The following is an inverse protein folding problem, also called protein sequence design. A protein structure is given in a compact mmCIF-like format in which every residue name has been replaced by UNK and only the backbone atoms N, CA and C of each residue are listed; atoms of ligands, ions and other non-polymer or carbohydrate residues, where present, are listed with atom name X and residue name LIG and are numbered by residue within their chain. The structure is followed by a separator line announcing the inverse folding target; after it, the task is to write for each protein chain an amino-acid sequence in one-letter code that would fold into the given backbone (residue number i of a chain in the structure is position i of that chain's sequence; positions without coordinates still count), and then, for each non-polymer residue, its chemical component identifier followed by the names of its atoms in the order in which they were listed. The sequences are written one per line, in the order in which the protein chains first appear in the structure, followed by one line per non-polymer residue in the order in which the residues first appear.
data_IF_042057798380
#
_entry.id   IF_042057798380
#
_cell.length_a   1.000
_cell.length_b   1.000
_cell.length_c   1.000
_cell.angle_alpha   90.00
_cell.angle_beta   90.00
_cell.angle_gamma   90.00
#
_symmetry.space_group_name_H-M   'P 1'
#
loop_
_entity.id
_entity.type
_entity.pdbx_description
1 polymer ?
#
# COMPACT_ATOMS: atom_id res chain seq x y z
N UNK A 1 56.91 96.11 -12.33
CA UNK A 1 55.94 95.03 -12.38
C UNK A 1 56.64 93.79 -11.80
N UNK A 2 56.23 93.20 -10.61
CA UNK A 2 57.60 92.55 -10.07
C UNK A 2 56.87 91.06 -10.19
N UNK A 3 57.78 90.52 -11.37
CA UNK A 3 57.61 88.97 -11.94
C UNK A 3 58.08 88.08 -10.65
N UNK A 4 58.46 88.64 -9.81
CA UNK A 4 58.75 87.33 -7.86
C UNK A 4 58.26 87.71 -7.36
N UNK A 5 56.90 88.28 -6.89
CA UNK A 5 56.05 88.66 -6.01
C UNK A 5 55.11 88.03 -6.39
N UNK A 6 54.94 87.80 -7.74
CA UNK A 6 53.13 87.29 -8.46
C UNK A 6 53.60 85.41 -8.60
N UNK A 7 55.25 85.37 -8.68
CA UNK A 7 55.75 83.78 -8.43
C UNK A 7 55.39 83.18 -7.17
N UNK A 8 55.96 83.71 -6.03
CA UNK A 8 55.53 83.76 -4.58
C UNK A 8 54.48 83.38 -3.92
N UNK A 9 53.41 84.10 -4.39
CA UNK A 9 51.75 84.55 -4.03
C UNK A 9 50.93 82.96 -4.77
N UNK A 10 51.97 82.54 -6.13
CA UNK A 10 51.49 81.60 -6.93
C UNK A 10 51.53 80.31 -6.00
N UNK A 11 52.49 80.51 -5.63
CA UNK A 11 53.36 78.58 -5.02
C UNK A 11 52.43 78.67 -3.97
N UNK A 12 52.57 80.16 -2.68
CA UNK A 12 51.40 79.85 -2.09
C UNK A 12 50.34 79.44 -1.62
N UNK A 13 49.68 79.75 -2.88
CA UNK A 13 47.86 79.19 -3.10
C UNK A 13 48.15 77.68 -3.76
N UNK A 14 49.05 77.62 -4.57
CA UNK A 14 49.11 75.93 -4.98
C UNK A 14 49.45 75.12 -3.56
N UNK A 15 49.99 75.42 -2.77
CA UNK A 15 50.74 74.40 -1.84
C UNK A 15 49.25 74.26 -0.55
N UNK A 16 48.80 75.31 -0.64
CA UNK A 16 47.16 75.65 -0.10
C UNK A 16 46.47 74.73 -0.78
N UNK A 17 46.15 74.43 -2.11
CA UNK A 17 45.37 73.66 -3.11
C UNK A 17 46.16 72.18 -2.60
N UNK A 18 47.05 71.93 -2.53
CA UNK A 18 47.93 70.29 -3.15
C UNK A 18 47.03 69.85 -1.34
N UNK A 19 47.63 70.57 -0.20
CA UNK A 19 46.94 70.21 1.18
C UNK A 19 45.36 69.70 0.94
N UNK A 20 44.96 70.56 0.58
CA UNK A 20 43.92 70.32 0.15
C UNK A 20 43.35 68.68 -0.42
N UNK A 21 43.71 68.92 -1.02
CA UNK A 21 43.62 67.39 -2.22
C UNK A 21 44.24 66.44 -1.51
N UNK A 22 45.29 66.42 -0.60
CA UNK A 22 45.47 65.24 0.12
C UNK A 22 44.83 65.04 1.58
N UNK A 23 44.06 65.93 2.18
CA UNK A 23 43.17 65.53 3.00
C UNK A 23 41.97 64.87 2.29
N UNK A 24 41.22 65.45 1.01
CA UNK A 24 40.40 64.62 0.53
C UNK A 24 40.74 63.39 -0.36
N UNK A 25 41.64 63.05 -0.49
CA UNK A 25 42.74 61.88 -1.05
C UNK A 25 42.12 61.06 0.14
N UNK A 26 42.77 61.03 1.38
CA UNK A 26 42.74 60.44 2.46
C UNK A 26 40.78 60.09 2.73
N UNK A 27 39.89 61.15 2.79
CA UNK A 27 38.35 60.77 3.23
C UNK A 27 38.25 59.81 1.77
N UNK A 28 38.42 59.92 0.69
CA UNK A 28 38.01 59.28 -1.02
C UNK A 28 38.56 57.68 -0.18
N UNK A 29 40.12 57.53 0.24
CA UNK A 29 40.41 56.03 0.52
C UNK A 29 39.54 55.63 1.37
N UNK A 30 39.04 56.45 2.62
CA UNK A 30 38.81 55.83 3.71
C UNK A 30 37.25 55.47 3.10
N UNK A 31 36.69 56.25 2.53
CA UNK A 31 35.29 55.92 1.79
C UNK A 31 35.29 54.25 1.10
N UNK A 32 36.83 54.33 -0.08
CA UNK A 32 36.33 53.29 -0.97
C UNK A 32 36.96 51.93 0.15
N UNK A 33 37.53 52.00 1.39
CA UNK A 33 38.16 50.98 2.32
C UNK A 33 36.86 50.23 3.42
N UNK A 34 35.82 51.28 3.30
CA UNK A 34 34.65 51.52 3.38
C UNK A 34 33.52 50.32 2.63
N UNK A 35 33.95 50.21 1.26
CA UNK A 35 33.44 49.95 0.56
C UNK A 35 32.10 50.70 -0.09
N UNK A 36 32.48 52.17 0.43
CA UNK A 36 31.36 53.58 -0.17
C UNK A 36 32.24 54.08 -1.32
N UNK A 37 31.66 53.44 -2.39
CA UNK A 37 32.41 53.31 -3.82
C UNK A 37 31.83 54.43 -4.12
N UNK A 38 30.42 54.95 -4.30
CA UNK A 38 29.46 56.62 -4.66
C UNK A 38 29.98 57.30 -4.18
N UNK A 39 30.49 57.56 -2.52
CA UNK A 39 30.96 58.59 -1.67
C UNK A 39 32.50 58.84 -1.88
N UNK A 40 33.51 57.71 -2.60
CA UNK A 40 34.66 57.65 -2.90
C UNK A 40 34.68 58.65 -4.14
N UNK A 41 33.45 58.03 -5.56
CA UNK A 41 33.56 58.90 -6.51
C UNK A 41 33.35 60.30 -6.31
N UNK A 42 32.40 60.87 -4.94
CA UNK A 42 32.12 62.30 -5.18
C UNK A 42 33.06 63.10 -4.95
N UNK A 43 33.61 62.29 -4.25
CA UNK A 43 35.20 62.98 -3.13
C UNK A 43 36.24 62.99 -4.50
N UNK A 44 36.15 62.09 -5.17
CA UNK A 44 37.37 61.69 -6.35
C UNK A 44 37.13 62.97 -7.36
N UNK A 45 35.67 63.37 -7.60
CA UNK A 45 35.10 64.10 -8.21
C UNK A 45 35.86 65.74 -7.72
N UNK A 46 35.74 66.06 -6.78
CA UNK A 46 35.71 67.19 -6.16
C UNK A 46 37.18 67.25 -6.27
N UNK A 47 38.28 66.45 -6.14
CA UNK A 47 39.75 66.73 -6.37
C UNK A 47 40.02 67.12 -7.91
N UNK A 48 39.19 66.54 -8.26
CA UNK A 48 39.42 66.81 -10.02
C UNK A 48 39.05 68.11 -9.96
N UNK A 49 37.68 68.47 -9.85
CA UNK A 49 37.81 70.09 -9.92
C UNK A 49 38.86 70.70 -9.24
N UNK A 50 39.23 70.51 -8.02
CA UNK A 50 39.79 71.48 -7.38
C UNK A 50 41.22 71.28 -8.15
N UNK A 51 41.67 70.32 -8.37
CA UNK A 51 43.22 70.32 -9.45
C UNK A 51 42.74 70.64 -11.04
N UNK A 52 41.90 71.13 -11.72
CA UNK A 52 41.68 71.42 -12.35
C UNK A 52 41.51 73.03 -12.59
N UNK A 53 41.04 73.94 -12.02
CA UNK A 53 41.07 75.06 -11.27
C UNK A 53 42.28 75.72 -10.93
N UNK A 54 43.32 74.56 -10.30
CA UNK A 54 44.71 74.93 -9.95
C UNK A 54 45.74 74.26 -11.57
N UNK A 55 44.84 73.97 -12.21
CA UNK A 55 45.83 73.10 -13.80
C UNK A 55 47.00 72.32 -13.70
N UNK A 56 46.73 71.65 -12.26
CA UNK A 56 46.98 70.24 -11.60
C UNK A 56 46.83 69.09 -12.51
N UNK A 57 47.02 68.66 -13.88
CA UNK A 57 46.51 68.42 -14.42
C UNK A 57 46.99 66.24 -14.12
N UNK A 58 48.10 66.43 -13.93
CA UNK A 58 48.72 65.07 -13.45
C UNK A 58 47.43 64.68 -12.13
N UNK A 59 46.98 65.43 -11.27
CA UNK A 59 46.32 64.99 -10.64
C UNK A 59 44.88 64.60 -10.80
N UNK A 60 44.10 65.17 -12.22
CA UNK A 60 43.32 65.01 -12.91
C UNK A 60 43.21 63.95 -13.41
N UNK A 61 44.54 63.30 -13.94
CA UNK A 61 44.41 62.41 -14.69
C UNK A 61 44.55 61.03 -13.62
N UNK A 62 45.01 60.86 -12.38
CA UNK A 62 45.30 59.98 -11.54
C UNK A 62 44.12 60.02 -10.79
N UNK A 63 43.37 60.66 -10.66
CA UNK A 63 41.75 60.85 -10.10
C UNK A 63 40.76 60.26 -11.37
N UNK A 64 41.32 60.44 -12.60
CA UNK A 64 39.97 60.02 -13.33
C UNK A 64 40.40 58.52 -13.53
N UNK A 65 41.64 58.01 -13.36
CA UNK A 65 41.83 56.64 -13.51
C UNK A 65 41.42 55.53 -12.32
N UNK A 66 41.73 56.59 -11.05
CA UNK A 66 41.19 56.21 -9.96
C UNK A 66 39.42 55.92 -9.88
N UNK A 67 38.78 57.15 -10.51
CA UNK A 67 37.28 56.74 -10.44
C UNK A 67 36.63 55.75 -11.09
N UNK A 68 37.58 55.76 -12.46
CA UNK A 68 37.33 54.43 -13.89
C UNK A 68 37.44 53.03 -12.91
N UNK A 69 37.87 53.00 -11.53
CA UNK A 69 38.58 51.54 -11.28
C UNK A 69 37.32 51.55 -10.06
N UNK A 70 37.11 52.47 -9.46
CA UNK A 70 35.60 52.38 -8.82
C UNK A 70 34.19 52.14 -9.26
N UNK A 71 34.18 52.89 -10.83
CA UNK A 71 32.87 52.31 -11.17
C UNK A 71 32.88 50.99 -11.61
N UNK A 72 34.11 50.40 -12.09
CA UNK A 72 34.40 48.77 -11.90
C UNK A 72 33.88 48.16 -10.45
N UNK A 73 34.34 48.91 -9.53
CA UNK A 73 33.73 48.09 -8.05
C UNK A 73 32.37 48.11 -7.82
N UNK A 74 31.98 49.27 -8.05
CA UNK A 74 30.49 49.94 -8.20
C UNK A 74 29.37 48.45 -8.99
N UNK A 75 30.10 48.28 -9.95
CA UNK A 75 29.19 47.89 -11.13
C UNK A 75 29.47 46.05 -10.97
N UNK A 76 30.63 45.89 -10.03
CA UNK A 76 30.86 44.46 -9.23
C UNK A 76 30.17 44.19 -8.48
N UNK A 77 29.75 45.25 -7.22
CA UNK A 77 28.74 45.03 -6.58
C UNK A 77 27.45 45.21 -6.36
N UNK A 78 26.90 45.76 -7.49
CA UNK A 78 25.70 45.76 -8.06
C UNK A 78 25.22 44.56 -8.59
N UNK A 79 26.26 43.46 -9.15
CA UNK A 79 25.87 42.18 -9.31
C UNK A 79 25.86 41.11 -8.68
N UNK A 80 26.45 41.69 -7.13
CA UNK A 80 26.23 41.02 -5.78
C UNK A 80 24.84 41.23 -5.42
N UNK A 81 24.91 42.34 -4.95
CA UNK A 81 23.35 42.61 -4.78
C UNK A 81 22.45 41.78 -5.57
N UNK A 82 22.29 41.89 -6.53
CA UNK A 82 21.13 42.03 -7.10
C UNK A 82 21.45 40.19 -7.36
N UNK A 83 22.60 38.89 -7.09
CA UNK A 83 22.49 37.80 -6.83
C UNK A 83 21.82 37.38 -5.68
N UNK A 84 22.31 38.33 -4.51
CA UNK A 84 21.90 37.84 -3.52
C UNK A 84 20.15 37.94 -3.16
N UNK A 85 19.58 39.15 -3.98
CA UNK A 85 18.37 39.09 -3.90
C UNK A 85 17.30 38.20 -5.08
N UNK A 86 18.29 37.40 -5.78
CA UNK A 86 17.61 36.48 -6.49
C UNK A 86 17.97 35.28 -5.75
N UNK A 87 18.78 35.23 -4.69
CA UNK A 87 18.80 33.56 -4.14
C UNK A 87 17.65 34.01 -2.91
N UNK A 88 17.42 35.55 -2.20
CA UNK A 88 16.63 35.33 -1.55
C UNK A 88 15.19 35.14 -2.00
N UNK A 89 14.80 35.76 -2.95
CA UNK A 89 13.43 35.47 -3.79
C UNK A 89 13.24 34.11 -3.64
N UNK A 90 14.30 33.39 -4.76
CA UNK A 90 14.19 31.90 -4.62
C UNK A 90 13.65 31.46 -3.54
N UNK A 91 14.71 31.41 -2.41
CA UNK A 91 14.19 30.87 -0.74
C UNK A 91 12.54 31.10 -0.21
N UNK A 92 12.49 32.63 -0.84
CA UNK A 92 11.11 32.87 0.04
C UNK A 92 9.95 31.82 -0.86
N UNK A 93 10.31 31.83 -2.44
CA UNK A 93 9.71 30.95 -2.69
C UNK A 93 9.77 29.22 -2.56
N UNK A 94 10.55 28.82 -2.17
CA UNK A 94 10.41 27.54 -1.46
C UNK A 94 10.16 27.54 -0.24
N UNK A 95 10.18 27.96 0.97
CA UNK A 95 8.94 28.03 1.92
C UNK A 95 8.04 27.36 1.96
N UNK A 96 6.60 28.14 1.03
CA UNK A 96 5.65 26.79 1.33
C UNK A 96 5.70 26.23 0.77
N UNK A 97 6.44 25.76 -0.52
CA UNK A 97 6.37 24.36 -0.63
C UNK A 97 7.27 23.53 0.33
N UNK A 98 8.08 23.88 1.20
CA UNK A 98 8.47 22.73 1.70
C UNK A 98 7.18 22.60 2.81
N UNK A 99 6.60 23.48 3.37
CA UNK A 99 5.33 23.25 4.29
C UNK A 99 4.44 22.38 3.73
N UNK A 100 3.93 22.81 2.22
CA UNK A 100 2.91 21.60 1.33
C UNK A 100 3.71 20.71 1.46
N UNK A 101 4.25 20.55 1.09
CA UNK A 101 5.42 18.79 0.67
C UNK A 101 5.64 18.07 1.99
N UNK A 102 5.97 18.74 3.01
CA UNK A 102 6.15 18.38 4.65
C UNK A 102 4.62 17.80 5.13
N UNK A 103 3.32 18.42 4.66
CA UNK A 103 2.54 18.26 5.09
C UNK A 103 1.46 16.96 4.16
N UNK A 104 1.76 16.94 3.00
CA UNK A 104 1.49 15.67 2.24
C UNK A 104 2.35 14.28 2.29
N UNK A 105 3.79 14.82 2.68
CA UNK A 105 3.93 13.49 3.71
C UNK A 105 3.83 13.19 4.55
N UNK A 106 3.16 13.89 5.45
CA UNK A 106 2.53 13.34 6.80
C UNK A 106 1.23 13.06 6.78
N UNK A 107 0.75 13.79 5.48
CA UNK A 107 -0.85 12.54 5.36
C UNK A 107 -0.95 11.28 4.03
N UNK A 108 0.33 10.78 3.98
CA UNK A 108 0.77 10.22 3.00
C UNK A 108 0.06 10.56 1.12
N UNK A 109 0.14 11.28 1.09
CA UNK A 109 -0.86 12.18 -0.30
C UNK A 109 0.45 12.09 -0.96
N UNK A 110 1.18 11.77 -2.05
CA UNK A 110 1.53 10.84 -2.75
C UNK A 110 2.24 11.72 -4.24
N UNK A 111 1.08 11.71 -4.42
CA UNK A 111 0.53 12.67 -6.11
C UNK A 111 0.81 13.68 -5.72
N UNK A 112 0.26 14.98 -4.94
CA UNK A 112 0.66 16.07 -4.16
C UNK A 112 1.71 16.32 -3.78
N UNK A 113 2.71 14.88 -2.86
CA UNK A 113 3.98 15.91 -2.74
C UNK A 113 5.04 15.71 -3.93
N UNK A 114 4.45 14.32 -4.84
CA UNK A 114 5.44 14.52 -6.05
C UNK A 114 5.51 15.02 -6.87
N UNK A 115 4.22 16.11 -6.91
CA UNK A 115 3.64 17.49 -7.57
C UNK A 115 4.50 18.55 -6.91
N UNK A 116 4.66 18.85 -5.66
CA UNK A 116 5.34 19.60 -5.43
C UNK A 116 6.84 19.63 -5.08
N UNK A 117 7.28 18.66 -5.03
CA UNK A 117 8.93 18.72 -4.99
C UNK A 117 9.28 18.43 -6.62
N UNK A 118 8.21 18.69 -7.46
CA UNK A 118 8.99 19.16 -8.92
C UNK A 118 8.73 20.05 -9.03
N UNK A 119 8.11 20.83 -8.35
CA UNK A 119 7.89 22.37 -8.61
C UNK A 119 9.21 22.80 -7.77
N UNK A 120 9.70 22.00 -6.80
CA UNK A 120 10.56 22.62 -6.28
C UNK A 120 11.79 22.31 -6.55
N UNK A 121 12.42 21.38 -6.88
CA UNK A 121 13.26 21.23 -8.01
C UNK A 121 13.64 22.59 -9.08
N UNK A 122 12.18 22.67 -10.00
CA UNK A 122 12.72 23.76 -10.89
C UNK A 122 13.30 25.24 -10.05
N UNK A 123 12.85 25.32 -8.94
CA UNK A 123 13.36 26.20 -8.25
C UNK A 123 14.98 26.29 -7.80
N UNK A 124 15.16 24.93 -6.86
CA UNK A 124 16.59 24.23 -7.12
C UNK A 124 17.57 24.42 -7.91
N UNK A 125 17.34 24.20 -8.91
CA UNK A 125 18.02 24.03 -10.20
C UNK A 125 18.94 25.84 -10.56
N UNK A 126 18.30 27.00 -10.02
CA UNK A 126 18.87 28.27 -9.28
C UNK A 126 19.51 28.77 -8.35
N UNK A 127 19.96 27.86 -7.43
CA UNK A 127 19.97 28.29 -6.14
C UNK A 127 20.82 27.83 -6.20
N UNK A 128 22.29 28.71 -5.42
CA UNK A 128 23.54 28.13 -4.85
C UNK A 128 23.70 27.91 -3.18
N UNK A 129 22.64 27.92 -2.42
CA UNK A 129 22.75 27.62 -0.91
C UNK A 129 23.23 26.38 -1.06
N UNK A 130 23.83 25.93 -0.27
CA UNK A 130 24.35 24.30 -0.44
C UNK A 130 23.41 23.92 0.96
N UNK A 131 23.08 24.47 1.94
CA UNK A 131 22.34 24.11 3.09
C UNK A 131 20.93 23.61 2.86
N UNK A 132 20.04 24.74 1.91
CA UNK A 132 18.71 24.28 1.47
C UNK A 132 19.01 23.61 0.60
N UNK A 133 19.65 23.23 -0.15
CA UNK A 133 20.00 22.17 -1.51
C UNK A 133 20.25 20.27 -0.98
N UNK A 134 20.87 20.44 0.04
CA UNK A 134 20.71 19.57 1.00
C UNK A 134 19.46 18.56 1.94
N UNK A 135 18.75 19.69 2.31
CA UNK A 135 17.56 19.41 2.74
C UNK A 135 16.80 19.00 1.34
N UNK A 136 16.27 19.88 0.83
CA UNK A 136 15.20 19.18 -0.15
C UNK A 136 15.40 17.63 -0.78
N UNK A 137 17.26 17.28 -0.93
CA UNK A 137 17.78 15.90 -1.54
C UNK A 137 17.11 15.21 -0.12
N UNK A 138 17.24 15.40 1.16
CA UNK A 138 16.55 14.79 2.40
C UNK A 138 15.45 14.55 2.56
N UNK A 139 14.87 15.24 1.87
CA UNK A 139 13.11 15.62 1.64
C UNK A 139 12.55 14.44 0.63
N UNK A 140 13.47 14.51 -0.61
CA UNK A 140 13.34 13.47 -1.84
C UNK A 140 13.39 11.84 -1.54
N UNK A 141 14.34 11.95 -0.46
CA UNK A 141 14.74 10.57 -0.04
C UNK A 141 13.96 9.71 0.76
N UNK A 142 12.85 10.90 1.62
CA UNK A 142 12.10 10.65 2.72
C UNK A 142 10.73 10.10 1.55
N UNK A 143 10.63 10.99 0.55
CA UNK A 143 9.47 10.38 -0.54
C UNK A 143 9.50 9.44 -1.18
N UNK A 144 10.64 9.11 -1.48
CA UNK A 144 11.31 7.98 -2.64
C UNK A 144 10.87 6.75 -1.34
N UNK A 145 11.60 6.60 0.07
CA UNK A 145 11.11 5.81 1.12
C UNK A 145 9.60 5.15 0.94
N UNK A 146 8.85 6.45 1.25
CA UNK A 146 7.63 6.60 1.45
C UNK A 146 6.87 5.93 0.05
N UNK A 147 6.81 6.86 -0.92
CA UNK A 147 6.03 6.31 -2.16
C UNK A 147 6.33 4.34 -2.13
N UNK A 148 7.76 3.95 -1.97
CA UNK A 148 8.32 2.47 -2.04
C UNK A 148 7.28 1.86 -1.08
N UNK A 149 7.04 1.99 -0.41
CA UNK A 149 6.71 1.67 0.66
C UNK A 149 4.59 1.46 0.49
N UNK A 150 4.40 2.48 0.30
CA UNK A 150 2.99 2.74 -0.41
C UNK A 150 2.27 1.25 -1.59
N UNK A 151 3.46 1.52 -2.20
CA UNK A 151 3.64 1.06 -4.09
C UNK A 151 3.27 -0.74 -3.12
N UNK A 152 4.55 -0.53 -2.48
CA UNK A 152 4.69 -2.29 -2.34
C UNK A 152 3.34 -2.95 -1.29
N UNK A 153 2.72 -2.41 -0.44
CA UNK A 153 1.13 -2.09 0.25
C UNK A 153 0.43 -2.53 -0.69
N UNK A 154 -0.33 -1.48 -1.42
CA UNK A 154 -1.33 -1.98 -2.78
C UNK A 154 -0.47 -3.06 -3.28
N UNK A 155 0.33 -3.10 -3.72
CA UNK A 155 1.18 -4.92 -4.21
C UNK A 155 0.09 -5.96 -3.48
N UNK A 156 0.52 -5.44 -2.28
CA UNK A 156 0.04 -6.98 -1.14
C UNK A 156 -1.30 -6.62 -0.78
N UNK A 157 -2.04 -5.89 -0.57
CA UNK A 157 -3.44 -5.32 -0.52
C UNK A 157 -4.11 -6.47 -1.71
N UNK A 158 -3.84 -6.28 -3.05
CA UNK A 158 -4.01 -6.86 -4.30
C UNK A 158 -3.96 -8.10 -4.14
N UNK A 159 -2.83 -8.80 -3.85
CA UNK A 159 -2.79 -10.25 -3.41
C UNK A 159 -3.27 -11.07 -2.79
N UNK A 160 -3.78 -10.35 -1.32
CA UNK A 160 -4.47 -10.84 -0.22
C UNK A 160 -6.05 -10.83 -0.76
N UNK A 161 -5.95 -9.84 -1.86
CA UNK A 161 -7.70 -10.01 -2.03
C UNK A 161 -7.85 -11.01 -3.03
N UNK A 162 -6.80 -11.91 -4.11
CA UNK A 162 -6.63 -12.64 -4.80
C UNK A 162 -6.64 -13.93 -3.85
N UNK A 163 -5.55 -13.98 -2.35
CA UNK A 163 -5.48 -14.43 -1.66
C UNK A 163 -7.22 -15.32 -1.34
N UNK A 164 -7.61 -14.20 -0.76
CA UNK A 164 -9.07 -14.68 -0.45
C UNK A 164 -10.11 -15.04 -1.10
N UNK A 165 -9.99 -14.93 -2.63
CA UNK A 165 -10.87 -15.26 -3.56
C UNK A 165 -10.65 -16.97 -3.63
N UNK A 166 -9.28 -16.92 -4.22
CA UNK A 166 -8.79 -18.70 -3.71
C UNK A 166 -9.67 -19.70 -2.61
N UNK A 167 -9.19 -19.25 -1.22
CA UNK A 167 -9.48 -19.61 -0.27
C UNK A 167 -11.02 -20.15 -0.62
N UNK A 168 -11.92 -19.09 -0.91
CA UNK A 168 -13.58 -19.29 -1.04
C UNK A 168 -13.81 -20.59 -2.03
N UNK A 169 -12.78 -20.34 -2.74
CA UNK A 169 -12.94 -21.59 -3.66
C UNK A 169 -12.24 -22.97 -3.68
N UNK A 170 -11.60 -22.76 -2.25
CA UNK A 170 -11.13 -23.88 -1.48
C UNK A 170 -9.67 -24.19 -2.86
N UNK A 171 -9.01 -23.52 -3.05
CA UNK A 171 -7.84 -23.47 -3.91
C UNK A 171 -6.31 -23.11 -3.49
N UNK A 172 -7.05 -23.99 -1.55
CA UNK A 172 -5.23 -24.00 -1.04
C UNK A 172 -3.90 -23.83 -1.65
N UNK A 173 -3.52 -24.54 -2.44
CA UNK A 173 -2.07 -24.58 -3.17
C UNK A 173 -1.70 -23.41 -3.97
N UNK A 174 -3.17 -23.09 -4.50
CA UNK A 174 -2.67 -21.73 -5.53
C UNK A 174 -2.14 -20.18 -4.25
N UNK A 175 -3.21 -20.33 -3.14
CA UNK A 175 -3.23 -19.42 -2.34
C UNK A 175 -2.14 -19.26 -1.64
N UNK A 176 -1.40 -20.21 -0.81
CA UNK A 176 -0.15 -20.75 -0.70
C UNK A 176 1.29 -20.22 -1.56
N UNK A 177 1.03 -20.56 -2.85
CA UNK A 177 2.28 -20.22 -3.54
C UNK A 177 2.44 -19.17 -3.55
N UNK A 178 0.85 -17.69 -3.75
CA UNK A 178 1.43 -16.26 -3.64
C UNK A 178 1.69 -16.16 -2.55
N UNK A 179 1.30 -16.35 -1.17
CA UNK A 179 1.83 -16.03 0.19
C UNK A 179 3.52 -16.38 -0.07
N UNK A 180 4.00 -17.60 -0.94
CA UNK A 180 5.18 -17.73 -0.41
C UNK A 180 5.84 -16.91 -1.31
N UNK A 181 5.87 -16.59 -2.47
CA UNK A 181 6.45 -15.58 -3.59
C UNK A 181 6.78 -14.57 -2.94
N UNK A 182 5.58 -13.61 -2.31
CA UNK A 182 5.34 -12.32 -1.71
C UNK A 182 6.49 -12.48 -0.51
N UNK A 183 6.50 -13.33 0.62
CA UNK A 183 7.04 -13.37 1.94
C UNK A 183 8.31 -13.74 1.02
N UNK A 184 8.73 -14.17 0.18
CA UNK A 184 10.26 -14.51 -0.37
C UNK A 184 10.65 -12.81 -0.71
N UNK A 185 9.64 -12.42 -1.88
CA UNK A 185 10.07 -10.65 -2.03
C UNK A 185 10.52 -10.17 -0.92
N UNK A 186 9.41 -9.99 0.18
CA UNK A 186 9.42 -9.14 1.45
C UNK A 186 10.90 -9.23 2.00
N UNK A 187 10.86 -10.41 1.91
CA UNK A 187 12.58 -10.99 2.59
C UNK A 187 13.83 -10.50 2.02
N UNK A 188 13.85 -10.88 0.32
CA UNK A 188 15.17 -10.21 -0.35
C UNK A 188 15.36 -8.80 0.09
N UNK A 189 13.80 -7.80 -0.14
CA UNK A 189 13.51 -6.33 0.38
C UNK A 189 13.52 -5.71 1.39
N UNK A 190 14.34 -6.63 2.49
CA UNK A 190 13.83 -6.30 4.15
C UNK A 190 12.60 -5.80 4.42
N UNK A 191 11.52 -5.91 4.15
CA UNK A 191 10.52 -5.47 4.82
C UNK A 191 9.40 -6.59 5.24
N UNK A 192 10.27 -6.45 6.52
CA UNK A 192 10.03 -7.50 8.09
C UNK A 192 8.55 -7.21 8.64
N UNK A 193 7.98 -5.87 8.76
CA UNK A 193 6.41 -5.58 9.39
C UNK A 193 5.78 -6.45 8.19
N UNK A 194 5.74 -6.41 7.02
CA UNK A 194 4.87 -6.70 6.13
C UNK A 194 4.85 -8.40 5.93
N UNK A 195 6.83 -8.81 5.56
CA UNK A 195 6.45 -10.10 5.77
C UNK A 195 6.01 -10.89 7.40
N UNK A 196 5.87 -10.45 8.54
CA UNK A 196 5.04 -11.26 9.61
C UNK A 196 3.73 -11.38 9.43
N UNK A 197 2.94 -10.37 8.73
CA UNK A 197 1.57 -9.71 8.59
C UNK A 197 1.58 -11.04 7.61
N UNK A 198 1.96 -11.13 6.48
CA UNK A 198 1.98 -12.31 5.36
C UNK A 198 2.16 -13.44 5.99
N UNK A 199 3.51 -14.05 7.01
CA UNK A 199 3.69 -14.82 7.46
C UNK A 199 2.40 -15.57 8.63
N UNK A 200 1.46 -14.51 9.79
CA UNK A 200 0.23 -14.87 10.08
C UNK A 200 -0.73 -15.34 9.14
N UNK A 201 -0.60 -14.37 7.97
CA UNK A 201 -1.87 -15.51 7.04
C UNK A 201 -1.42 -16.27 6.67
N UNK A 202 -0.54 -16.36 6.19
CA UNK A 202 -0.26 -18.06 5.68
C UNK A 202 -0.72 -19.27 6.65
N UNK A 203 -0.55 -18.76 8.46
CA UNK A 203 -0.67 -19.75 9.50
C UNK A 203 -2.04 -19.95 9.29
N UNK A 204 -3.17 -18.82 9.02
CA UNK A 204 -4.44 -18.75 9.04
C UNK A 204 -5.13 -19.70 7.67
N UNK A 205 -4.18 -19.68 6.68
CA UNK A 205 -4.51 -20.48 5.53
C UNK A 205 -4.27 -22.03 5.77
N UNK A 206 -3.26 -22.34 6.13
CA UNK A 206 -2.95 -23.34 6.82
C UNK A 206 -3.64 -24.40 7.53
N UNK A 207 -4.49 -23.44 8.84
CA UNK A 207 -5.21 -23.95 9.60
C UNK A 207 -6.94 -23.94 9.09
N UNK A 208 -7.06 -23.44 8.13
CA UNK A 208 -7.97 -23.70 7.17
C UNK A 208 -8.45 -24.82 6.10
N UNK A 209 -6.99 -24.77 5.56
CA UNK A 209 -6.94 -26.17 4.95
C UNK A 209 -6.71 -27.11 5.58
N UNK A 210 -6.40 -27.20 6.57
CA UNK A 210 -6.81 -28.49 7.73
C UNK A 210 -7.92 -29.03 7.99
N UNK A 211 -8.53 -27.96 8.18
CA UNK A 211 -9.81 -28.11 8.22
C UNK A 211 -10.99 -28.24 7.40
N UNK A 212 -10.65 -28.26 6.20
CA UNK A 212 -11.19 -28.68 4.84
C UNK A 212 -10.81 -30.07 5.23
N UNK A 213 -9.86 -30.10 4.93
CA UNK A 213 -9.12 -31.63 4.58
C UNK A 213 -9.96 -32.75 5.62
N UNK A 214 -10.12 -31.96 6.94
CA UNK A 214 -10.86 -33.19 8.31
C UNK A 214 -12.28 -33.48 7.41
N UNK A 215 -13.06 -32.24 7.02
CA UNK A 215 -14.36 -32.43 6.22
C UNK A 215 -14.33 -33.18 5.11
N UNK A 216 -13.42 -33.18 4.32
CA UNK A 216 -13.07 -34.08 3.23
C UNK A 216 -13.13 -35.58 3.70
N UNK A 217 -12.66 -36.27 4.85
CA UNK A 217 -12.19 -37.09 5.27
C UNK A 217 -13.80 -37.53 5.76
N UNK A 218 -14.24 -36.98 6.58
CA UNK A 218 -15.48 -37.19 7.52
C UNK A 218 -16.71 -37.35 6.40
N UNK A 219 -16.47 -36.85 5.12
CA UNK A 219 -17.32 -37.22 4.33
C UNK A 219 -17.43 -38.75 3.94
N UNK A 220 -15.96 -39.16 3.47
CA UNK A 220 -15.47 -40.46 3.13
C UNK A 220 -15.85 -41.35 3.91
N UNK A 221 -15.80 -40.95 5.30
CA UNK A 221 -16.26 -41.89 6.65
C UNK A 221 -17.91 -42.52 6.74
N UNK A 222 -18.52 -41.03 6.75
CA UNK A 222 -20.04 -41.27 6.22
C UNK A 222 -20.49 -42.30 4.92
N UNK A 223 -19.61 -41.75 3.90
CA UNK A 223 -19.86 -43.01 2.84
C UNK A 223 -19.94 -43.90 3.26
N UNK A 224 -18.82 -44.51 3.74
CA UNK A 224 -18.45 -46.04 4.03
C UNK A 224 -19.56 -46.24 4.97
N UNK A 225 -19.80 -45.62 6.10
CA UNK A 225 -20.84 -46.14 7.35
C UNK A 225 -22.52 -46.17 6.81
N UNK A 226 -22.52 -45.23 5.53
CA UNK A 226 -24.09 -45.01 5.07
C UNK A 226 -23.95 -46.74 4.51
N UNK A 227 -23.15 -47.33 3.58
CA UNK A 227 -23.04 -48.35 2.71
C UNK A 227 -23.20 -49.88 3.76
N UNK A 228 -22.52 -49.63 5.19
CA UNK A 228 -22.50 -50.44 6.07
C UNK A 228 -23.82 -50.70 6.76
N UNK A 229 -24.47 -49.17 7.31
CA UNK A 229 -25.71 -49.54 7.77
C UNK A 229 -26.82 -50.07 7.13
N UNK A 230 -26.80 -49.89 5.90
CA UNK A 230 -27.45 -49.94 4.31
C UNK A 230 -27.82 -51.72 4.44
N UNK A 231 -26.15 -52.18 4.33
CA UNK A 231 -26.48 -53.53 4.28
C UNK A 231 -26.99 -54.08 5.39
N UNK A 232 -26.89 -53.82 6.72
CA UNK A 232 -26.93 -54.63 7.75
C UNK A 232 -28.68 -54.19 8.33
N UNK A 233 -29.62 -53.55 6.77
CA UNK A 233 -30.90 -52.59 7.72
C UNK A 233 -31.06 -51.92 8.57
N UNK A 234 -29.87 -51.36 8.37
CA UNK A 234 -29.67 -50.13 9.75
C UNK A 234 -29.98 -48.79 9.45
N UNK A 235 -31.38 -48.72 8.79
CA UNK A 235 -31.55 -47.56 7.62
C UNK A 235 -31.96 -46.09 8.16
N UNK A 236 -32.04 -46.07 9.86
CA UNK A 236 -32.54 -45.19 10.55
C UNK A 236 -31.02 -44.34 10.56
N UNK A 237 -30.19 -45.39 11.17
CA UNK A 237 -28.96 -45.16 11.39
C UNK A 237 -28.04 -44.23 9.34
N UNK A 238 -28.09 -45.14 9.18
CA UNK A 238 -28.12 -44.44 7.04
C UNK A 238 -28.29 -42.95 6.80
N UNK A 239 -29.89 -42.89 7.45
CA UNK A 239 -29.85 -41.70 6.74
C UNK A 239 -29.47 -40.44 7.96
N UNK A 240 -29.66 -40.66 9.40
CA UNK A 240 -28.69 -39.72 9.74
C UNK A 240 -27.24 -39.33 9.52
N UNK A 241 -26.65 -40.52 8.99
CA UNK A 241 -25.61 -40.24 8.54
C UNK A 241 -25.57 -39.33 7.26
N UNK A 242 -26.46 -39.89 6.47
CA UNK A 242 -26.59 -38.99 5.09
C UNK A 242 -26.81 -37.17 5.63
N UNK A 243 -27.98 -37.27 6.21
CA UNK A 243 -28.47 -35.79 7.13
C UNK A 243 -26.57 -34.76 7.31
N UNK A 244 -25.90 -35.58 7.82
CA UNK A 244 -24.53 -35.28 8.24
C UNK A 244 -23.72 -34.64 6.82
N UNK A 245 -23.97 -35.97 6.24
CA UNK A 245 -22.97 -35.78 4.74
C UNK A 245 -23.88 -34.14 3.75
N UNK A 246 -25.28 -34.06 4.20
CA UNK A 246 -25.84 -32.65 4.03
C UNK A 246 -25.31 -31.66 4.29
N UNK A 247 -25.04 -31.97 5.37
CA UNK A 247 -24.71 -30.54 6.82
C UNK A 247 -23.44 -29.99 6.46
N UNK A 248 -22.56 -31.28 6.39
CA UNK A 248 -21.02 -31.01 5.89
C UNK A 248 -20.91 -30.49 4.13
N UNK A 249 -21.60 -31.11 3.52
CA UNK A 249 -21.15 -30.70 2.07
C UNK A 249 -22.24 -29.04 1.49
N UNK A 250 -23.02 -28.97 2.68
CA UNK A 250 -23.66 -26.88 2.23
C UNK A 250 -22.68 -26.61 2.93
N UNK A 251 -21.76 -26.51 3.96
CA UNK A 251 -20.94 -26.06 4.62
C UNK A 251 -19.70 -26.04 3.72
N UNK A 252 -19.38 -26.73 3.08
CA UNK A 252 -18.27 -26.51 2.28
C UNK A 252 -18.34 -26.51 0.54
N UNK A 253 -19.74 -26.26 0.32
CA UNK A 253 -19.85 -25.93 -1.31
C UNK A 253 -20.00 -26.81 -2.21
N UNK A 254 -20.17 -28.21 -1.72
CA UNK A 254 -20.19 -29.73 -2.61
C UNK A 254 -21.37 -29.96 -2.89
N UNK A 255 -21.97 -29.02 -3.69
CA UNK A 255 -23.36 -29.58 -4.19
C UNK A 255 -23.79 -30.55 -4.82
N UNK A 256 -22.77 -31.55 -5.36
CA UNK A 256 -23.21 -32.82 -6.43
C UNK A 256 -23.11 -33.90 -4.94
N UNK A 257 -22.66 -33.54 -3.59
CA UNK A 257 -23.43 -34.53 -2.58
C UNK A 257 -24.57 -34.27 -2.29
N UNK A 258 -25.24 -32.81 -2.46
CA UNK A 258 -26.27 -32.63 -1.97
C UNK A 258 -27.55 -33.67 -2.87
N UNK A 259 -27.20 -33.32 -3.75
CA UNK A 259 -28.34 -34.02 -4.88
C UNK A 259 -28.14 -35.32 -5.09
N UNK A 260 -26.84 -35.87 -4.94
CA UNK A 260 -27.01 -37.65 -4.59
C UNK A 260 -27.66 -37.82 -3.27
N UNK A 261 -27.41 -37.41 -2.23
CA UNK A 261 -27.22 -38.23 -1.13
C UNK A 261 -29.13 -37.67 -0.80
N UNK A 262 -29.32 -36.44 -1.20
CA UNK A 262 -30.83 -36.21 -1.12
C UNK A 262 -32.33 -36.88 -1.72
N UNK A 263 -31.61 -37.81 -3.03
CA UNK A 263 -32.45 -38.58 -3.78
C UNK A 263 -31.85 -40.23 -2.94
N UNK A 264 -31.00 -39.90 -2.22
CA UNK A 264 -30.59 -41.50 -1.83
C UNK A 264 -31.54 -41.49 -0.36
N UNK A 265 -32.03 -40.34 0.31
CA UNK A 265 -32.76 -40.54 1.00
C UNK A 265 -33.88 -41.02 1.13
N UNK A 266 -34.70 -40.71 -0.44
CA UNK A 266 -35.65 -41.35 -0.73
C UNK A 266 -35.84 -42.96 -1.48
N UNK A 267 -34.58 -43.30 -1.51
CA UNK A 267 -34.40 -44.63 -1.68
C UNK A 267 -34.42 -45.27 -0.62
N UNK A 268 -33.54 -44.86 0.66
CA UNK A 268 -33.74 -45.59 1.96
C UNK A 268 -35.13 -46.02 2.90
N UNK A 269 -35.97 -44.44 2.64
CA UNK A 269 -37.56 -44.59 3.06
C UNK A 269 -38.64 -45.75 2.50
N UNK A 270 -38.16 -46.25 0.74
CA UNK A 270 -39.04 -46.86 0.23
C UNK A 270 -38.44 -48.27 0.73
N UNK A 271 -37.05 -48.66 1.09
CA UNK A 271 -36.90 -49.98 1.37
C UNK A 271 -37.51 -50.06 2.68
N UNK A 272 -37.52 -48.52 4.06
CA UNK A 272 -38.15 -49.20 5.54
C UNK A 272 -39.98 -49.45 4.99
N UNK A 273 -40.18 -48.71 4.33
CA UNK A 273 -41.56 -49.21 3.83
C UNK A 273 -41.85 -50.83 3.59
N UNK A 274 -40.92 -51.49 2.43
CA UNK A 274 -41.11 -52.69 1.94
C UNK A 274 -40.94 -53.62 3.27
N UNK A 275 -39.89 -53.41 4.20
CA UNK A 275 -39.55 -54.15 5.14
C UNK A 275 -40.67 -54.18 6.55
N UNK A 276 -41.15 -52.86 6.78
CA UNK A 276 -42.67 -52.77 7.35
C UNK A 276 -43.44 -53.45 6.63
N UNK A 277 -43.39 -53.30 5.15
CA UNK A 277 -44.61 -54.06 5.00
C UNK A 277 -44.39 -55.81 5.04
N UNK A 278 -43.18 -56.33 4.36
CA UNK A 278 -42.67 -57.64 4.66
C UNK A 278 -43.27 -58.05 6.20
N UNK A 279 -42.76 -57.15 7.69
CA UNK A 279 -43.19 -57.47 8.76
C UNK A 279 -44.14 -57.87 9.13
N UNK A 280 -44.71 -56.95 8.91
CA UNK A 280 -46.05 -56.89 8.43
C UNK A 280 -46.89 -58.33 8.33
N UNK A 281 -46.87 -58.76 7.19
CA UNK A 281 -47.47 -59.93 6.05
C UNK A 281 -46.71 -60.79 6.85
N UNK A 282 -45.91 -61.47 7.26
CA UNK A 282 -44.81 -62.12 8.27
C UNK A 282 -45.54 -62.50 9.61
N UNK A 283 -46.18 -61.28 10.44
CA UNK A 283 -47.30 -61.19 11.53
C UNK A 283 -48.13 -61.42 11.54
N UNK A 284 -48.96 -61.79 10.38
CA UNK A 284 -49.98 -61.98 9.58
C UNK A 284 -50.05 -63.22 9.57
N UNK A 285 -49.44 -63.46 8.73
CA UNK A 285 -49.24 -65.36 8.19
C UNK A 285 -48.93 -65.82 9.39
N UNK A 286 -48.32 -65.99 10.21
CA UNK A 286 -47.81 -66.85 11.88
C UNK A 286 -49.25 -66.47 13.08
N UNK A 287 -49.65 -65.40 12.85
CA UNK A 287 -50.86 -65.18 13.27
C UNK A 287 -51.66 -66.51 12.93
N UNK A 288 -52.40 -66.74 11.58
CA UNK A 288 -52.92 -67.43 10.81
C UNK A 288 -52.61 -68.77 11.06
N UNK A 289 -51.31 -69.33 11.24
CA UNK A 289 -50.75 -70.36 11.24
C UNK A 289 -51.25 -71.12 12.44
N UNK A 290 -50.73 -70.21 13.40
CA UNK A 290 -51.37 -70.57 14.52
C UNK A 290 -52.74 -71.02 14.56
N UNK A 291 -53.85 -70.34 14.26
CA UNK A 291 -54.75 -70.35 14.26
C UNK A 291 -55.70 -71.44 13.48
N UNK A 292 -54.50 -71.93 12.38
CA UNK A 292 -54.70 -72.84 11.29
C UNK A 292 -54.42 -74.38 12.16
N UNK A 293 -53.51 -73.91 12.86
CA UNK A 293 -52.85 -75.21 13.89
C UNK A 293 -53.32 -75.27 15.11
N UNK A 294 -54.58 -74.92 15.62
CA UNK A 294 -55.31 -74.74 16.83
C UNK A 294 -56.51 -75.46 15.90
N UNK A 295 -57.27 -74.91 14.69
CA UNK A 295 -58.51 -75.78 14.49
C UNK A 295 -58.16 -76.95 13.82
N UNK A 296 -56.93 -77.51 13.40
CA UNK A 296 -56.77 -79.00 13.94
C UNK A 296 -56.35 -79.85 14.50
N UNK A 297 -56.15 -79.12 15.93
CA UNK A 297 -56.15 -79.97 16.89
C UNK A 297 -57.49 -79.65 17.76
N UNK A 298 -58.37 -79.16 17.74
CA UNK A 298 -59.73 -79.37 17.77
C UNK A 298 -60.63 -80.20 16.93
N UNK A 299 -60.09 -80.98 16.21
CA UNK A 299 -60.84 -81.85 14.99
C UNK A 299 -62.02 -80.78 13.58
N UNK A 300 -61.56 -79.57 13.64
CA UNK A 300 -62.22 -78.50 12.81
C UNK A 300 -61.16 -78.66 11.36
N UNK A 301 -61.51 -79.66 10.52
CA UNK A 301 -60.73 -79.66 8.86
C UNK A 301 -61.37 -78.50 7.99
N UNK A 302 -62.55 -77.74 8.39
CA UNK A 302 -62.76 -77.16 7.22
C UNK A 302 -62.24 -76.18 7.54
N UNK A 303 -62.13 -75.65 8.78
CA UNK A 303 -61.92 -74.20 8.85
C UNK A 303 -60.55 -74.17 9.01
N UNK A 304 -59.57 -75.04 9.17
CA UNK A 304 -58.31 -75.03 9.25
C UNK A 304 -57.86 -74.73 7.60
N UNK A 305 -58.77 -74.92 6.70
CA UNK A 305 -58.28 -75.16 5.42
C UNK A 305 -58.43 -73.99 5.03
N UNK A 306 -59.83 -73.51 5.29
CA UNK A 306 -60.21 -72.00 4.56
C UNK A 306 -58.74 -70.79 5.26
N UNK A 307 -58.29 -71.29 6.38
CA UNK A 307 -57.33 -70.09 6.97
C UNK A 307 -55.87 -70.46 6.27
N UNK A 308 -55.61 -71.96 5.36
CA UNK A 308 -54.52 -72.11 5.17
C UNK A 308 -54.51 -71.80 3.71
N UNK A 309 -55.67 -71.53 3.06
CA UNK A 309 -56.38 -71.18 1.79
C UNK A 309 -55.62 -69.66 1.87
N UNK A 310 -56.14 -68.86 2.47
CA UNK A 310 -56.48 -67.56 3.03
C UNK A 310 -54.53 -67.44 3.11
N UNK A 311 -53.57 -68.24 3.91
CA UNK A 311 -52.33 -67.69 4.06
C UNK A 311 -51.58 -67.72 2.35
N UNK A 312 -52.12 -68.50 1.84
CA UNK A 312 -51.97 -68.99 0.48
C UNK A 312 -52.06 -68.09 -0.54
N UNK A 313 -53.09 -67.70 -0.11
CA UNK A 313 -53.78 -66.04 -0.89
C UNK A 313 -53.11 -64.50 -0.56
N UNK A 314 -52.56 -64.62 0.57
CA UNK A 314 -52.12 -63.08 1.19
C UNK A 314 -50.86 -63.56 0.44
N UNK A 315 -49.66 -65.14 0.63
CA UNK A 315 -48.54 -64.69 0.04
C UNK A 315 -48.66 -64.59 -1.12
N UNK A 316 -49.64 -65.54 -2.29
CA UNK A 316 -49.50 -65.38 -3.82
C UNK A 316 -49.76 -63.71 -4.06
N UNK A 317 -50.79 -63.08 -3.60
CA UNK A 317 -50.83 -61.65 -3.94
C UNK A 317 -49.23 -60.46 -4.03
N UNK A 318 -48.10 -61.06 -2.74
CA UNK A 318 -47.32 -60.45 -3.20
C UNK A 318 -46.14 -60.93 -3.72
N UNK A 319 -46.23 -62.20 -3.58
CA UNK A 319 -45.33 -62.76 -5.12
C UNK A 319 -45.86 -62.79 -6.63
N UNK A 320 -46.99 -62.31 -6.91
CA UNK A 320 -46.98 -61.52 -8.24
C UNK A 320 -47.23 -60.46 -8.42
N UNK A 321 -46.31 -59.24 -7.69
CA UNK A 321 -45.89 -58.76 -8.40
C UNK A 321 -44.58 -58.01 -8.05
N UNK A 322 -43.93 -59.13 -8.25
CA UNK A 322 -42.46 -59.08 -8.64
C UNK A 322 -42.67 -59.54 -10.34
#
# INVERSE_FOLDING_TARGET
MDLNSDKETNNKKKIVVLSKIDELKVIANNHYLMGKFDDAIKIAEEIMEIAEDAKLYSIVREEGEFIADLYKKVKENNKIIEIEKQQNTLKKQLEPLEIQFNSYISTNNITLAEETLEQAKTLLKKLKDTETLKMWETSEAIFLELKKKIDINEDIEHSLAEVSRLIDNYEFDKAKQILNSKIEFLQKGDFLDYQQKLKIKMKSLIDAEDKYLKLEEDLKDLESEIKQNVSQNQFEQAINNIKKIIKISRFIGKNHYLEKYTEYIDIIENKIREVSKSEELKTKVNNLNIQGIEALKYDDYSGALEIFKEILSQLKAVFKKK
#
